data_IF_403884305130
#
_entry.id   IF_403884305130
#
_cell.length_a   1.000
_cell.length_b   1.000
_cell.length_c   1.000
_cell.angle_alpha   90.00
_cell.angle_beta   90.00
_cell.angle_gamma   90.00
#
_symmetry.space_group_name_H-M   'P 1'
#
loop_
_entity.id
_entity.type
_entity.pdbx_description
1 polymer ?
#
# COMPACT_ATOMS: atom_id res chain seq x y z
N UNK A 1 9.85 5.53 9.97
CA UNK A 1 9.41 5.70 11.27
C UNK A 1 7.64 4.74 11.76
N UNK A 2 7.07 5.00 10.84
CA UNK A 2 5.66 4.57 11.16
C UNK A 2 5.67 2.85 10.60
N UNK A 3 6.69 2.26 10.34
CA UNK A 3 6.74 1.06 10.20
C UNK A 3 7.35 0.23 11.31
N UNK A 4 8.05 1.15 12.04
CA UNK A 4 8.68 0.44 13.45
C UNK A 4 7.45 0.73 14.51
N UNK A 5 6.53 1.89 14.77
CA UNK A 5 5.86 1.99 15.57
C UNK A 5 4.37 0.75 15.44
N UNK A 6 4.44 0.72 14.45
CA UNK A 6 2.66 -0.64 13.91
C UNK A 6 3.48 -2.07 14.32
N UNK A 7 5.13 -2.07 14.09
CA UNK A 7 5.68 -3.88 14.66
C UNK A 7 5.47 -3.65 16.04
N UNK A 8 5.79 -2.93 16.62
CA UNK A 8 5.86 -2.27 17.65
C UNK A 8 4.02 -2.87 18.39
N UNK A 9 3.18 -2.24 18.32
CA UNK A 9 1.94 -2.66 18.61
C UNK A 9 1.56 -3.62 18.05
N UNK A 10 2.10 -4.32 17.06
CA UNK A 10 1.66 -5.62 16.96
C UNK A 10 2.20 -6.80 17.62
N UNK A 11 3.86 -6.52 18.69
CA UNK A 11 4.22 -7.48 19.37
C UNK A 11 3.21 -6.80 20.85
N UNK A 12 2.95 -5.88 20.74
CA UNK A 12 1.64 -5.81 22.11
C UNK A 12 0.99 -6.70 22.48
N UNK A 13 0.32 -6.47 24.00
CA UNK A 13 -0.60 -7.45 24.27
C UNK A 13 -1.99 -7.26 23.18
N UNK A 14 -2.10 -5.52 22.88
CA UNK A 14 -3.04 -4.58 22.30
C UNK A 14 -3.07 -6.24 20.56
N UNK A 15 -1.85 -5.96 19.55
CA UNK A 15 -1.47 -6.25 18.69
C UNK A 15 -1.89 -8.14 18.68
N UNK A 16 -1.79 -9.00 19.87
CA UNK A 16 -2.64 -10.23 20.10
C UNK A 16 -3.94 -10.58 19.87
N UNK A 17 -4.64 -8.93 21.08
CA UNK A 17 -6.26 -9.05 20.87
C UNK A 17 -6.48 -8.80 19.32
N UNK A 18 -6.31 -8.10 18.70
CA UNK A 18 -6.03 -7.87 17.21
C UNK A 18 -6.49 -9.34 16.29
N UNK A 19 -5.44 -9.88 16.50
CA UNK A 19 -5.20 -11.18 15.76
C UNK A 19 -6.35 -12.30 16.05
N UNK A 20 -6.84 -12.35 17.45
CA UNK A 20 -7.60 -13.40 17.93
C UNK A 20 -8.87 -12.73 17.29
N UNK A 21 -9.30 -11.49 17.42
CA UNK A 21 -10.37 -10.64 16.82
C UNK A 21 -10.53 -10.96 15.41
N UNK A 22 -9.46 -10.91 14.75
CA UNK A 22 -9.80 -10.76 13.42
C UNK A 22 -9.77 -12.72 12.72
N UNK A 23 -9.44 -13.37 13.16
CA UNK A 23 -10.05 -15.24 13.46
C UNK A 23 -11.13 -15.55 13.86
N UNK A 24 -11.50 -15.02 14.79
CA UNK A 24 -12.89 -15.72 15.41
C UNK A 24 -13.59 -14.52 16.28
N UNK A 25 -14.31 -13.54 16.37
CA UNK A 25 -14.54 -12.70 17.23
C UNK A 25 -15.42 -13.34 18.28
N UNK A 26 -16.12 -14.57 18.12
CA UNK A 26 -16.95 -14.97 19.44
C UNK A 26 -16.33 -15.87 20.06
N UNK A 27 -14.99 -16.12 19.68
CA UNK A 27 -13.97 -17.11 20.40
C UNK A 27 -13.50 -16.08 21.24
N UNK A 28 -13.23 -14.66 20.73
CA UNK A 28 -12.29 -13.56 21.54
C UNK A 28 -13.44 -13.38 22.25
N UNK A 29 -14.31 -12.97 22.27
CA UNK A 29 -15.05 -12.81 23.48
C UNK A 29 -15.30 -13.68 24.56
N UNK A 30 -15.13 -15.18 24.60
CA UNK A 30 -15.42 -16.14 24.94
C UNK A 30 -14.21 -16.33 25.68
N UNK A 31 -13.35 -15.66 25.48
CA UNK A 31 -11.85 -15.70 26.05
C UNK A 31 -11.60 -14.00 26.93
N UNK A 32 -12.72 -13.51 26.95
CA UNK A 32 -12.56 -12.34 28.35
C UNK A 32 -12.35 -10.64 27.15
N UNK A 33 -12.02 -11.19 25.64
CA UNK A 33 -11.52 -10.36 25.47
C UNK A 33 -12.63 -8.76 24.73
N UNK A 34 -12.72 -7.32 24.95
CA UNK A 34 -13.74 -6.60 25.37
C UNK A 34 -13.71 -6.31 23.24
N UNK A 35 -14.42 -6.51 22.48
CA UNK A 35 -14.36 -6.64 21.39
C UNK A 35 -14.83 -5.36 20.87
N UNK A 36 -15.68 -4.71 21.78
CA UNK A 36 -15.83 -2.95 21.71
C UNK A 36 -14.73 -1.94 21.44
N UNK A 37 -13.90 -2.21 22.43
CA UNK A 37 -12.81 -1.15 23.11
C UNK A 37 -11.91 -1.79 22.03
N UNK A 38 -11.15 -3.15 21.31
CA UNK A 38 -10.50 -3.42 20.72
C UNK A 38 -11.22 -2.80 18.87
N UNK A 39 -12.28 -2.85 18.57
CA UNK A 39 -12.35 -2.57 17.13
C UNK A 39 -12.56 -0.98 17.72
N UNK A 40 -13.08 -0.35 18.30
CA UNK A 40 -12.42 1.19 18.22
C UNK A 40 -11.09 1.70 18.44
N UNK A 41 -10.39 1.09 19.20
CA UNK A 41 -8.75 1.30 19.24
C UNK A 41 -8.61 1.10 17.80
N UNK A 42 -8.47 -0.24 16.85
CA UNK A 42 -8.52 0.07 16.11
C UNK A 42 -8.80 0.53 14.77
N UNK A 43 -9.79 1.27 14.93
CA UNK A 43 -10.40 2.42 14.15
C UNK A 43 -9.83 3.70 14.60
N UNK A 44 -9.06 3.94 15.45
CA UNK A 44 -8.45 5.07 16.21
C UNK A 44 -6.95 5.53 15.76
N UNK A 45 -6.73 4.24 15.63
CA UNK A 45 -5.52 3.76 15.22
C UNK A 45 -5.29 3.86 13.68
N UNK A 46 -6.03 3.62 12.96
CA UNK A 46 -6.07 3.90 11.48
C UNK A 46 -6.18 5.28 11.24
N UNK A 47 -7.70 5.82 11.96
CA UNK A 47 -7.72 7.49 11.84
C UNK A 47 -6.34 8.29 12.08
N UNK A 48 -5.43 7.95 12.93
CA UNK A 48 -4.38 8.77 13.81
C UNK A 48 -3.16 8.41 12.38
N UNK A 49 -2.82 7.19 12.08
CA UNK A 49 -2.28 7.02 10.62
C UNK A 49 -2.41 8.13 9.45
N UNK A 50 -4.14 7.78 8.93
CA UNK A 50 -4.24 8.66 8.37
C UNK A 50 -3.97 10.25 8.61
N UNK A 51 -4.47 10.38 9.73
CA UNK A 51 -4.25 12.23 9.72
C UNK A 51 -3.04 12.22 9.59
N UNK A 52 -1.83 11.51 10.56
CA UNK A 52 -0.49 12.14 10.41
C UNK A 52 -0.02 12.02 8.90
N UNK A 53 -0.21 11.24 8.37
CA UNK A 53 -0.35 11.18 6.58
C UNK A 53 -0.92 12.39 5.64
N UNK A 54 -1.87 12.57 6.03
CA UNK A 54 -2.66 13.82 5.23
C UNK A 54 -2.20 15.17 5.91
N UNK A 55 -2.01 15.41 7.05
CA UNK A 55 -0.98 16.52 7.75
C UNK A 55 0.30 16.62 7.17
N UNK A 56 1.43 15.61 6.81
CA UNK A 56 2.79 15.22 6.08
C UNK A 56 2.67 16.11 4.59
N UNK A 57 1.46 15.41 4.23
CA UNK A 57 0.91 15.55 2.52
C UNK A 57 0.43 17.04 2.13
N UNK A 58 -0.41 17.53 3.18
CA UNK A 58 -0.75 18.82 3.24
C UNK A 58 0.55 20.24 3.41
N UNK A 59 1.60 19.84 4.45
CA UNK A 59 2.86 20.31 4.27
C UNK A 59 3.54 20.57 3.23
N UNK A 60 3.80 19.30 2.51
CA UNK A 60 4.31 18.94 0.97
C UNK A 60 4.24 20.08 0.28
N UNK A 61 2.19 19.83 0.20
CA UNK A 61 1.84 20.45 -1.29
C UNK A 61 1.92 21.66 -1.02
N UNK A 62 1.56 22.86 0.10
CA UNK A 62 1.45 24.02 0.11
C UNK A 62 0.34 24.79 0.12
N UNK A 63 -0.54 23.99 -1.07
CA UNK A 63 -1.30 24.39 -1.69
C UNK A 63 -2.46 23.60 -1.19
N UNK A 64 -3.49 23.76 -0.87
CA UNK A 64 -5.02 22.69 -0.86
C UNK A 64 -5.42 23.00 -1.86
N UNK A 65 -6.02 21.58 -2.71
CA UNK A 65 -7.42 22.22 -3.63
C UNK A 65 -7.78 20.86 -4.11
N UNK A 66 -9.36 21.47 -4.05
CA UNK A 66 -10.30 20.28 -3.80
C UNK A 66 -10.10 19.11 -4.54
N UNK A 67 -9.57 19.91 -5.95
CA UNK A 67 -9.18 19.01 -7.62
C UNK A 67 -7.42 17.93 -7.38
N UNK A 68 -6.80 17.93 -6.07
CA UNK A 68 -5.83 16.93 -5.41
C UNK A 68 -7.28 15.28 -4.93
N UNK A 69 -8.26 16.03 -4.46
CA UNK A 69 -8.62 14.87 -3.97
C UNK A 69 -9.80 14.09 -4.69
N UNK A 70 -9.35 13.79 -5.82
CA UNK A 70 -10.67 13.15 -6.99
C UNK A 70 -10.45 11.77 -6.63
N UNK A 71 -11.27 10.54 -7.00
CA UNK A 71 -11.90 9.47 -7.11
C UNK A 71 -10.87 8.32 -7.87
N UNK A 72 -9.87 9.47 -8.75
CA UNK A 72 -8.72 9.13 -9.34
C UNK A 72 -7.31 8.73 -8.78
N UNK A 73 -7.29 9.93 -7.74
CA UNK A 73 -6.31 9.81 -6.80
C UNK A 73 -6.35 8.48 -6.03
N UNK A 74 -7.84 8.46 -5.41
CA UNK A 74 -8.01 7.31 -3.94
C UNK A 74 -7.57 6.18 -4.51
N UNK A 75 -8.14 6.20 -6.29
CA UNK A 75 -7.81 4.38 -6.63
C UNK A 75 -6.48 3.69 -7.21
N UNK A 76 -5.39 5.28 -7.10
CA UNK A 76 -4.01 5.59 -7.11
C UNK A 76 -3.25 5.00 -6.21
N UNK A 77 -3.72 5.37 -5.15
CA UNK A 77 -3.34 4.92 -3.57
C UNK A 77 -4.08 3.57 -3.43
N UNK A 78 -5.25 3.31 -3.58
CA UNK A 78 -5.52 2.05 -3.11
C UNK A 78 -4.81 0.98 -4.09
N UNK A 79 -4.47 0.93 -5.19
CA UNK A 79 -3.71 0.22 -6.33
C UNK A 79 -2.44 0.24 -5.59
N UNK A 80 -2.10 1.26 -4.82
CA UNK A 80 -0.33 0.98 -4.18
C UNK A 80 -0.53 -0.27 -3.44
N UNK A 81 -1.40 0.02 -2.54
CA UNK A 81 -1.46 -0.79 -1.15
C UNK A 81 -1.92 -2.46 -2.19
N UNK A 82 -2.60 -2.38 -2.95
CA UNK A 82 -2.71 -3.82 -3.76
C UNK A 82 -1.94 -4.49 -4.45
N UNK A 83 -0.67 -3.84 -5.01
CA UNK A 83 0.53 -3.99 -5.58
C UNK A 83 1.21 -4.27 -4.46
N UNK A 84 1.64 -3.71 -3.30
CA UNK A 84 2.47 -3.94 -2.28
C UNK A 84 1.89 -4.91 -1.44
N UNK A 85 0.60 -5.21 -1.46
CA UNK A 85 0.25 -6.93 -0.63
C UNK A 85 -0.73 -6.17 0.97
N UNK A 86 -1.59 -6.47 0.84
CA UNK A 86 -2.72 -6.52 2.19
C UNK A 86 -2.13 -6.97 2.92
N UNK A 87 -1.46 -6.47 4.60
CA UNK A 87 -1.43 -7.02 5.53
C UNK A 87 -0.46 -7.43 5.89
N UNK A 88 0.49 -6.82 5.16
CA UNK A 88 2.51 -6.54 5.33
C UNK A 88 2.52 -4.84 6.07
N UNK A 89 3.61 -5.01 6.78
CA UNK A 89 4.27 -3.78 7.06
C UNK A 89 4.74 -3.05 6.00
N UNK A 90 5.33 -3.60 5.53
CA UNK A 90 6.34 -3.19 3.85
C UNK A 90 6.05 -2.66 2.91
N UNK A 91 4.36 -4.09 2.81
CA UNK A 91 3.72 -3.91 1.52
C UNK A 91 3.51 -2.73 0.84
N UNK A 92 3.25 -1.65 1.07
CA UNK A 92 2.92 -0.16 1.14
C UNK A 92 4.06 0.36 0.47
N UNK A 93 5.26 0.38 0.97
CA UNK A 93 6.38 0.85 0.51
C UNK A 93 6.83 0.61 -1.20
N UNK A 94 7.04 -1.02 -1.23
CA UNK A 94 7.25 -1.39 -2.32
C UNK A 94 6.22 -1.43 -3.46
N UNK A 95 4.81 -1.21 -2.94
CA UNK A 95 4.00 -1.00 -3.94
C UNK A 95 3.90 0.43 -4.34
N UNK A 96 4.07 1.17 -3.09
CA UNK A 96 4.22 2.76 -3.91
C UNK A 96 5.35 3.00 -4.83
N UNK A 97 6.52 2.63 -4.82
CA UNK A 97 8.15 2.38 -5.08
C UNK A 97 7.81 1.85 -6.51
N UNK A 98 7.21 0.52 -6.62
CA UNK A 98 6.99 0.12 -8.25
C UNK A 98 6.07 0.83 -8.98
N UNK A 99 5.23 2.06 -8.63
CA UNK A 99 4.28 2.31 -9.28
C UNK A 99 4.69 3.79 -9.67
N UNK A 100 5.70 4.41 -8.50
CA UNK A 100 6.64 5.64 -8.77
C UNK A 100 7.62 5.36 -9.90
N UNK A 101 8.11 4.43 -10.08
CA UNK A 101 9.28 4.04 -11.30
C UNK A 101 8.24 3.58 -12.27
N UNK A 102 7.47 2.57 -12.10
CA UNK A 102 6.47 2.89 -14.11
C UNK A 102 6.13 3.74 -14.03
N UNK A 103 5.47 4.83 -13.41
CA UNK A 103 5.15 6.19 -13.76
C UNK A 103 6.04 7.18 -14.44
N UNK A 104 7.41 6.93 -14.13
CA UNK A 104 8.20 7.83 -14.20
C UNK A 104 8.94 6.98 -15.50
N UNK A 105 9.22 6.01 -15.66
CA UNK A 105 9.57 4.83 -16.63
C UNK A 105 8.65 5.51 -17.84
N UNK A 106 7.45 5.87 -17.33
CA UNK A 106 6.35 5.94 -19.19
C UNK A 106 6.44 7.64 -19.05
N UNK A 107 6.63 8.48 -18.23
CA UNK A 107 7.07 10.00 -18.45
C UNK A 107 8.46 9.91 -19.14
N UNK A 108 9.21 9.32 -18.96
CA UNK A 108 10.66 9.42 -20.07
C UNK A 108 10.37 8.47 -21.19
N UNK A 109 9.45 7.85 -21.48
CA UNK A 109 9.30 7.30 -22.67
C UNK A 109 8.39 8.00 -23.61
N UNK A 110 7.50 8.95 -22.72
CA UNK A 110 6.15 9.83 -23.50
C UNK A 110 7.21 10.63 -24.79
N UNK A 111 8.31 11.18 -24.29
CA UNK A 111 8.78 12.14 -25.24
C UNK A 111 9.05 11.71 -26.83
N UNK A 112 9.86 10.03 -26.64
CA UNK A 112 10.10 9.36 -27.58
C UNK A 112 9.05 8.94 -28.19
N UNK A 113 7.33 9.13 -27.84
CA UNK A 113 5.85 8.54 -28.39
C UNK A 113 5.89 10.36 -28.92
N UNK A 114 5.91 10.79 -28.34
CA UNK A 114 5.30 12.19 -29.13
C UNK A 114 6.64 12.79 -29.86
N UNK A 115 7.56 11.94 -30.36
CA UNK A 115 8.65 12.64 -31.13
C UNK A 115 7.72 11.69 -32.87
N UNK A 116 7.33 10.97 -32.61
CA UNK A 116 6.83 10.45 -33.49
C UNK A 116 5.63 10.91 -34.64
N UNK A 117 4.27 11.63 -33.61
CA UNK A 117 3.23 12.02 -34.02
C UNK A 117 3.26 13.77 -32.88
N UNK A 118 3.44 14.59 -33.66
CA UNK A 118 3.58 15.43 -32.86
C UNK A 118 2.08 16.28 -32.29
N UNK A 119 1.36 16.57 -33.43
CA UNK A 119 -0.79 16.69 -32.87
C UNK A 119 -0.89 16.24 -31.63
N UNK A 120 -1.16 14.57 -31.97
CA UNK A 120 -1.73 13.89 -30.91
C UNK A 120 -0.86 13.11 -29.90
N UNK A 121 0.96 13.56 -29.77
CA UNK A 121 1.09 12.45 -28.84
C UNK A 121 1.49 13.22 -27.20
N UNK A 122 1.16 14.23 -27.17
CA UNK A 122 0.87 14.59 -26.04
C UNK A 122 -0.55 13.97 -25.20
N UNK A 123 -1.46 14.22 -25.72
CA UNK A 123 -2.83 13.54 -25.16
C UNK A 123 -2.48 12.04 -24.96
N UNK A 124 -1.69 11.77 -25.57
CA UNK A 124 -1.65 9.97 -25.79
C UNK A 124 -1.00 9.64 -24.45
N UNK A 125 0.00 10.28 -24.48
CA UNK A 125 1.40 10.05 -23.15
C UNK A 125 0.67 9.98 -21.83
N UNK A 126 -0.42 11.13 -22.02
CA UNK A 126 -1.38 11.44 -20.38
C UNK A 126 -1.79 9.64 -20.20
N UNK A 127 -2.38 9.31 -21.38
CA UNK A 127 -4.00 8.54 -21.24
C UNK A 127 -3.18 6.66 -21.58
N UNK A 128 -1.76 7.15 -21.80
CA UNK A 128 -1.30 5.85 -21.93
C UNK A 128 -0.40 5.43 -20.73
N UNK A 129 -0.34 6.60 -19.53
CA UNK A 129 0.12 6.23 -18.27
C UNK A 129 -1.00 5.82 -16.95
N UNK A 130 -2.36 6.07 -17.56
CA UNK A 130 -3.18 5.35 -16.49
C UNK A 130 -3.82 3.82 -16.92
N UNK A 131 -3.52 3.71 -18.28
CA UNK A 131 -3.67 2.53 -19.38
C UNK A 131 -2.66 1.72 -18.78
N UNK A 132 -1.62 1.82 -18.72
CA UNK A 132 -0.22 1.47 -18.16
C UNK A 132 -0.18 0.81 -16.59
N UNK A 133 -1.01 1.54 -15.73
CA UNK A 133 -1.83 1.89 -14.36
C UNK A 133 -2.44 0.70 -13.99
N UNK A 134 -3.39 0.89 -14.94
CA UNK A 134 -4.85 0.07 -14.83
C UNK A 134 -4.25 -1.80 -15.40
N UNK A 135 -3.30 -1.51 -16.68
CA UNK A 135 -2.84 -3.01 -16.77
C UNK A 135 -1.90 -3.62 -15.55
N UNK A 136 -0.96 -2.63 -14.84
CA UNK A 136 -0.06 -2.86 -13.99
C UNK A 136 -0.69 -3.62 -12.82
N UNK A 137 -2.42 -2.84 -12.21
CA UNK A 137 -2.74 -3.48 -11.27
C UNK A 137 -3.75 -4.78 -11.85
N UNK A 138 -3.81 -5.32 -13.04
CA UNK A 138 -4.49 -6.43 -13.29
C UNK A 138 -3.71 -7.50 -13.77
N UNK A 139 -1.94 -7.37 -14.16
CA UNK A 139 -1.32 -8.16 -14.17
C UNK A 139 -0.62 -8.80 -12.84
N UNK A 140 -0.67 -7.68 -11.93
CA UNK A 140 0.11 -7.76 -10.70
C UNK A 140 -1.33 -8.63 -9.94
N UNK A 141 -2.32 -8.50 -10.06
CA UNK A 141 -3.81 -9.05 -9.55
C UNK A 141 -3.51 -10.64 -9.97
N UNK A 142 -3.06 -10.74 -11.22
CA UNK A 142 -3.33 -12.02 -12.00
C UNK A 142 -1.87 -12.95 -11.42
N UNK A 143 -0.55 -12.22 -11.29
CA UNK A 143 0.48 -13.08 -11.33
C UNK A 143 0.83 -13.57 -9.49
N UNK A 144 -0.07 -12.54 -8.57
CA UNK A 144 0.67 -12.76 -7.14
C UNK A 144 -0.64 -12.15 -6.74
N UNK A 145 -1.84 -13.19 -5.82
CA UNK A 145 -2.73 -12.62 -4.94
C UNK A 145 -2.51 -11.79 -3.74
N UNK A 146 -1.61 -12.16 -3.50
CA UNK A 146 -0.76 -12.33 -2.18
C UNK A 146 0.39 -10.93 -1.76
N UNK A 147 0.90 -10.31 -3.45
CA UNK A 147 1.52 -8.97 -3.07
C UNK A 147 2.91 -9.36 -2.99
N UNK A 148 3.89 -7.86 -3.63
CA UNK A 148 5.07 -8.39 -3.65
C UNK A 148 5.70 -8.81 -2.42
N UNK A 149 5.40 -8.12 -1.06
CA UNK A 149 5.35 -9.03 0.25
C UNK A 149 6.13 -9.88 0.53
N UNK A 150 4.79 -11.15 -0.12
CA UNK A 150 4.88 -12.37 0.60
C UNK A 150 6.57 -12.54 -0.34
N UNK A 151 6.52 -12.29 -1.01
CA UNK A 151 7.98 -13.16 -1.86
C UNK A 151 8.85 -12.34 -1.15
N UNK A 152 9.19 -10.94 -0.65
CA UNK A 152 10.21 -10.01 0.24
C UNK A 152 10.14 -10.95 1.78
N UNK A 153 9.19 -11.49 2.42
CA UNK A 153 9.28 -12.19 3.45
C UNK A 153 9.95 -13.46 2.85
N UNK A 154 9.25 -14.53 1.96
CA UNK A 154 9.95 -15.69 1.48
C UNK A 154 11.81 -15.41 1.36
N UNK A 155 11.75 -14.36 0.76
CA UNK A 155 13.43 -14.39 0.47
C UNK A 155 14.09 -14.00 1.74
N UNK A 156 14.05 -12.97 2.78
CA UNK A 156 14.10 -12.83 4.33
C UNK A 156 14.09 -14.25 5.16
N UNK A 157 13.31 -14.75 4.96
CA UNK A 157 13.27 -16.08 5.87
C UNK A 157 14.58 -17.46 5.34
N UNK A 158 14.57 -17.23 3.83
CA UNK A 158 15.57 -18.20 2.99
C UNK A 158 16.78 -17.54 3.65
N UNK A 159 16.80 -16.35 3.92
CA UNK A 159 18.19 -15.82 4.14
C UNK A 159 18.57 -15.90 5.60
N UNK A 160 17.44 -16.27 6.27
CA UNK A 160 17.51 -16.05 8.08
C UNK A 160 17.29 -17.71 8.33
N UNK A 161 17.61 -18.88 7.73
CA UNK A 161 17.40 -19.98 7.87
C UNK A 161 18.85 -20.35 7.31
N UNK A 162 19.74 -19.80 6.72
CA UNK A 162 21.18 -19.94 6.17
C UNK A 162 21.89 -19.79 7.34
N UNK A 163 22.25 -20.75 8.60
CA UNK A 163 23.12 -21.81 8.18
C UNK A 163 22.64 -23.01 8.78
N UNK A 164 21.19 -23.25 9.52
CA UNK A 164 20.76 -24.72 10.34
C UNK A 164 19.31 -24.63 10.00
N UNK A 165 19.26 -25.41 8.83
CA UNK A 165 17.68 -26.04 8.26
C UNK A 165 17.38 -27.09 8.86
N UNK A 166 17.22 -26.73 10.26
CA UNK A 166 15.72 -27.82 10.91
C UNK A 166 14.38 -26.85 11.44
#
# INVERSE_FOLDING_TARGET
MTTFFSKGVLRSKFGRAFIAIRDNDIAAEAMGINLYKYKLLAFFLGCFYAGFAGALWAAYARVISPDDFTLMNSIWQMGMLIIGGLGSTLGPFFGALFIKLLNEICLVAGPFISSIIPQIGAQISASLVEMSFGVAIILFLAFEPRGIAHRWEILKDSYRLWPFSY
#
